data_IF_381551660560
#
_entry.id   IF_381551660560
#
_cell.length_a   1.000
_cell.length_b   1.000
_cell.length_c   1.000
_cell.angle_alpha   90.00
_cell.angle_beta   90.00
_cell.angle_gamma   90.00
#
_symmetry.space_group_name_H-M   'P 1'
#
loop_
_entity.id
_entity.type
_entity.pdbx_description
1 polymer ?
#
# COMPACT_ATOMS: atom_id res chain seq x y z
N UNK A 1 0.96 -4.07 17.29
CA UNK A 1 0.37 -3.26 16.71
C UNK A 1 -0.85 -2.35 17.01
N UNK A 2 -0.78 -0.95 16.83
CA UNK A 2 -1.71 -0.04 16.77
C UNK A 2 -2.64 -0.03 15.72
N UNK A 3 -3.68 0.29 16.29
CA UNK A 3 -5.02 0.21 14.66
C UNK A 3 -4.91 1.75 14.00
N UNK A 4 -5.72 2.19 12.84
CA UNK A 4 -5.84 3.38 12.87
C UNK A 4 -6.72 4.20 13.77
N UNK A 5 -6.55 5.37 14.28
CA UNK A 5 -7.85 6.33 15.00
C UNK A 5 -9.20 6.31 14.30
N UNK A 6 -10.62 5.82 15.05
CA UNK A 6 -11.77 5.41 14.70
C UNK A 6 -12.08 6.20 13.68
N UNK A 7 -11.63 7.81 13.95
CA UNK A 7 -12.15 8.81 13.18
C UNK A 7 -11.92 8.53 11.51
N UNK A 8 -11.04 7.71 11.51
CA UNK A 8 -10.03 7.81 9.95
C UNK A 8 -10.70 6.32 9.50
N UNK A 9 -10.66 5.14 9.98
CA UNK A 9 -10.65 3.82 10.04
C UNK A 9 -12.17 3.09 8.58
N UNK A 10 -12.85 3.82 8.98
CA UNK A 10 -14.11 3.56 7.58
C UNK A 10 -13.21 4.50 6.59
N UNK A 11 -12.79 5.62 6.05
CA UNK A 11 -12.56 5.95 5.35
C UNK A 11 -11.48 5.48 4.70
N UNK A 12 -10.54 4.94 5.17
CA UNK A 12 -9.29 3.87 4.91
C UNK A 12 -10.09 2.47 3.97
N UNK A 13 -10.88 2.21 5.16
CA UNK A 13 -11.39 0.83 4.65
C UNK A 13 -11.77 1.19 3.06
N UNK A 14 -12.36 2.30 3.20
CA UNK A 14 -13.52 2.70 1.69
C UNK A 14 -12.12 2.46 0.70
N UNK A 15 -11.41 3.59 0.83
CA UNK A 15 -10.49 3.38 -0.17
C UNK A 15 -9.58 2.70 -0.71
N UNK A 16 -9.18 1.76 0.45
CA UNK A 16 -8.65 0.58 0.26
C UNK A 16 -9.60 -0.08 -0.66
N UNK A 17 -11.32 -0.70 -0.23
CA UNK A 17 -12.03 -1.21 -1.66
C UNK A 17 -12.20 -1.06 -2.80
N UNK A 18 -11.90 0.21 -3.11
CA UNK A 18 -11.86 1.28 -4.33
C UNK A 18 -10.43 0.52 -4.96
N UNK A 19 -9.11 0.57 -4.32
CA UNK A 19 -8.15 -0.17 -5.45
C UNK A 19 -8.44 -1.35 -5.59
N UNK A 20 -9.27 -2.77 -4.14
CA UNK A 20 -9.07 -3.73 -4.73
C UNK A 20 -10.47 -3.65 -6.14
N UNK A 21 -10.71 -3.46 -6.16
CA UNK A 21 -12.28 -3.10 -7.30
C UNK A 21 -12.06 -2.78 -8.42
N UNK A 22 -10.50 -1.29 -8.48
CA UNK A 22 -9.98 -1.14 -9.52
C UNK A 22 -9.34 -2.16 -10.03
N UNK A 23 -8.28 -2.98 -9.26
CA UNK A 23 -7.56 -4.08 -9.50
C UNK A 23 -8.22 -4.80 -10.20
N UNK A 24 -9.55 -5.74 -9.53
CA UNK A 24 -10.03 -6.63 -9.52
C UNK A 24 -10.90 -6.57 -11.19
N UNK A 25 -11.48 -4.93 -11.10
CA UNK A 25 -11.85 -4.75 -12.69
C UNK A 25 -11.44 -5.72 -14.06
N UNK A 26 -10.26 -5.43 -13.70
CA UNK A 26 -9.44 -6.26 -15.08
C UNK A 26 -9.84 -7.51 -15.22
N UNK A 27 -10.46 -7.78 -17.06
CA UNK A 27 -10.27 -9.02 -16.91
C UNK A 27 -9.42 -9.90 -17.38
N UNK A 28 -8.22 -9.43 -17.24
CA UNK A 28 -6.92 -10.21 -17.79
C UNK A 28 -6.56 -11.12 -16.69
N UNK A 29 -6.00 -12.04 -16.95
CA UNK A 29 -5.65 -13.01 -16.20
C UNK A 29 -4.49 -13.00 -15.57
N UNK A 30 -3.27 -11.72 -15.70
CA UNK A 30 -2.59 -11.59 -14.88
C UNK A 30 -2.55 -9.98 -14.78
N UNK A 31 -2.10 -9.62 -13.30
CA UNK A 31 -2.03 -7.98 -13.36
C UNK A 31 -0.98 -7.36 -13.79
N UNK A 32 -1.58 -6.62 -14.58
CA UNK A 32 -0.22 -5.35 -15.45
C UNK A 32 -0.15 -4.30 -14.41
N UNK A 33 1.13 -3.79 -14.22
CA UNK A 33 1.79 -2.59 -13.82
C UNK A 33 0.65 -1.12 -14.07
N UNK A 34 0.39 -1.31 -15.39
CA UNK A 34 -0.61 -0.26 -15.27
C UNK A 34 -1.42 0.02 -14.95
N UNK A 35 -2.31 -1.03 -14.27
CA UNK A 35 -3.54 -1.10 -13.53
C UNK A 35 -3.09 -1.02 -11.91
N UNK A 36 -2.14 -1.65 -11.64
CA UNK A 36 -1.70 -0.77 -10.09
C UNK A 36 -1.64 0.73 -10.33
N UNK A 37 -0.77 1.35 -11.41
CA UNK A 37 -0.24 2.63 -11.54
C UNK A 37 -1.67 3.10 -11.45
N UNK A 38 -2.93 3.07 -12.07
CA UNK A 38 -3.99 3.85 -11.85
C UNK A 38 -5.10 3.89 -10.58
N UNK A 39 -4.30 3.11 -9.42
CA UNK A 39 -4.75 3.28 -8.15
C UNK A 39 -3.73 4.43 -7.31
N UNK A 40 -2.91 5.20 -7.99
CA UNK A 40 -2.09 5.70 -7.40
C UNK A 40 -2.32 7.04 -6.75
N UNK A 41 -3.33 7.49 -7.15
CA UNK A 41 -3.92 8.56 -6.90
C UNK A 41 -5.01 8.17 -5.47
N UNK A 42 -5.31 7.08 -5.40
CA UNK A 42 -6.40 6.49 -3.84
C UNK A 42 -5.36 6.09 -2.56
N UNK A 43 -4.03 5.83 -3.36
CA UNK A 43 -2.75 5.62 -2.24
C UNK A 43 -2.43 7.17 -1.89
N UNK A 44 -2.40 7.89 -2.49
CA UNK A 44 -1.63 9.14 -2.29
C UNK A 44 -3.08 10.05 -1.12
N UNK A 45 -4.15 9.86 -1.43
CA UNK A 45 -4.86 9.95 -0.54
C UNK A 45 -5.40 9.01 0.83
N UNK A 46 -4.89 8.11 0.96
CA UNK A 46 -5.01 7.06 1.97
C UNK A 46 -3.91 7.78 2.96
N UNK A 47 -2.70 8.06 1.93
CA UNK A 47 -1.05 8.49 2.69
C UNK A 47 -1.51 9.77 3.23
N UNK A 48 -2.51 10.95 2.44
CA UNK A 48 -2.44 11.99 2.94
C UNK A 48 -3.75 12.10 4.85
N UNK A 49 -4.58 11.29 4.46
CA UNK A 49 -5.32 10.74 5.74
C UNK A 49 -4.66 10.39 7.08
N UNK A 50 -3.68 9.41 6.66
CA UNK A 50 -2.76 8.78 7.60
C UNK A 50 -2.10 9.60 8.19
N UNK A 51 -1.13 10.43 7.71
CA UNK A 51 0.10 10.87 8.19
C UNK A 51 0.26 12.12 8.92
N UNK A 52 -0.92 12.99 9.23
CA UNK A 52 -1.25 13.59 10.55
C UNK A 52 -1.60 13.12 11.38
N UNK A 53 -1.95 11.44 11.58
CA UNK A 53 -2.56 10.84 12.91
C UNK A 53 -1.93 10.72 13.89
N UNK A 54 0.21 10.44 13.16
CA UNK A 54 1.30 10.03 14.10
C UNK A 54 0.98 8.44 13.82
N UNK A 55 0.52 7.80 13.14
CA UNK A 55 0.57 6.57 12.62
C UNK A 55 1.83 5.53 12.14
N UNK A 56 2.39 6.60 11.18
CA UNK A 56 3.95 6.01 10.80
C UNK A 56 4.80 6.93 11.87
N UNK A 57 4.67 7.40 13.15
CA UNK A 57 5.72 7.92 13.70
C UNK A 57 6.10 6.67 14.68
N UNK A 58 5.16 5.85 14.79
CA UNK A 58 5.69 4.75 15.64
C UNK A 58 6.85 4.16 15.29
N UNK A 59 7.14 3.50 16.24
CA UNK A 59 9.08 3.10 15.63
C UNK A 59 8.92 1.25 15.14
N UNK A 60 7.58 0.62 15.73
CA UNK A 60 7.53 -0.50 15.23
C UNK A 60 7.25 -0.71 13.47
N UNK A 61 6.33 0.49 13.34
CA UNK A 61 5.70 0.98 11.63
C UNK A 61 6.89 1.03 11.01
N UNK A 62 7.80 2.15 11.59
CA UNK A 62 9.33 2.76 10.80
C UNK A 62 9.95 1.60 10.33
N UNK A 63 10.27 0.45 11.95
CA UNK A 63 11.07 -0.55 11.26
C UNK A 63 10.96 -1.66 10.09
N UNK A 64 9.61 -1.93 10.57
CA UNK A 64 8.94 -2.28 9.39
C UNK A 64 8.61 -1.71 7.84
N UNK A 65 8.46 -0.40 7.79
CA UNK A 65 8.56 -0.47 6.15
C UNK A 65 9.90 -0.39 5.98
N UNK A 66 11.32 -0.19 6.79
CA UNK A 66 12.34 0.19 6.34
C UNK A 66 12.80 -1.42 6.22
N UNK A 67 12.32 -2.44 6.92
CA UNK A 67 12.67 -3.92 6.44
C UNK A 67 11.82 -4.23 5.37
N UNK A 68 10.48 -3.91 4.64
CA UNK A 68 9.84 -4.13 3.46
C UNK A 68 10.44 -3.12 2.34
N UNK A 69 11.28 -2.29 2.90
CA UNK A 69 11.93 -1.49 1.47
C UNK A 69 13.36 -1.88 1.46
N UNK A 70 14.31 -2.71 2.37
CA UNK A 70 15.46 -3.64 1.86
C UNK A 70 15.38 -4.47 1.51
N UNK A 71 14.49 -5.12 1.42
CA UNK A 71 14.30 -6.63 0.64
C UNK A 71 14.22 -6.38 -0.90
N UNK A 72 13.73 -5.08 -1.37
CA UNK A 72 13.61 -4.88 -2.66
C UNK A 72 14.58 -4.27 -3.31
N UNK A 73 15.69 -3.83 -3.23
CA UNK A 73 16.80 -2.85 -3.61
C UNK A 73 17.28 -3.54 -5.10
N UNK A 74 17.09 -4.35 -5.54
CA UNK A 74 18.10 -5.29 -6.56
C UNK A 74 17.05 -5.71 -8.06
N UNK A 75 15.27 -5.07 -7.87
CA UNK A 75 14.89 -5.16 -8.53
C UNK A 75 14.52 -4.67 -9.80
N UNK A 76 14.28 -4.94 -11.18
CA UNK A 76 13.31 -3.55 -12.19
C UNK A 76 12.40 -3.38 -11.62
N UNK A 77 12.34 -1.66 -10.95
CA UNK A 77 11.15 -0.66 -10.74
C UNK A 77 9.39 -1.48 -10.43
N UNK A 78 8.65 -1.84 -11.58
CA UNK A 78 8.17 -2.52 -12.27
C UNK A 78 7.74 -4.17 -11.50
N UNK A 79 8.58 -4.80 -10.96
CA UNK A 79 8.90 -6.15 -10.86
C UNK A 79 8.53 -5.47 -8.75
N UNK A 80 9.56 -4.78 -8.64
CA UNK A 80 9.60 -4.22 -7.22
C UNK A 80 8.14 -3.69 -6.80
N UNK A 81 7.48 -3.08 -7.40
CA UNK A 81 5.97 -2.50 -7.17
C UNK A 81 5.08 -3.89 -7.10
N UNK A 82 5.65 -4.43 -8.10
CA UNK A 82 4.59 -6.13 -8.31
C UNK A 82 5.14 -6.97 -6.83
N UNK A 83 6.07 -7.11 -6.18
CA UNK A 83 6.27 -7.44 -5.54
C UNK A 83 5.65 -7.15 -4.39
N UNK A 84 5.81 -5.57 -4.12
CA UNK A 84 5.61 -5.40 -2.85
C UNK A 84 3.84 -5.13 -2.42
N UNK A 85 2.96 -4.70 -3.74
CA UNK A 85 2.10 -5.15 -3.74
C UNK A 85 1.42 -6.44 -3.37
N UNK A 86 2.15 -7.58 -3.84
CA UNK A 86 1.61 -8.87 -3.35
C UNK A 86 2.01 -9.58 -2.27
N UNK A 87 3.24 -8.81 -1.32
CA UNK A 87 3.65 -9.26 -0.17
C UNK A 87 2.84 -8.34 1.00
N UNK A 88 2.23 -6.58 0.49
CA UNK A 88 0.91 -6.28 0.83
C UNK A 88 0.01 -7.43 1.13
N UNK A 89 -1.09 -8.23 -0.12
CA UNK A 89 -1.53 -8.91 -0.09
C UNK A 89 -1.50 -9.90 0.69
N UNK A 90 -0.50 -10.80 0.56
CA UNK A 90 -0.28 -11.71 1.78
C UNK A 90 -0.79 -11.47 3.51
N UNK A 91 0.25 -10.10 3.54
CA UNK A 91 0.10 -9.71 5.04
C UNK A 91 -1.45 -9.34 5.08
N UNK A 92 -1.93 -8.88 4.37
CA UNK A 92 -3.49 -8.54 4.44
C UNK A 92 -4.36 -10.10 4.68
N UNK A 93 -4.04 -10.61 3.96
CA UNK A 93 -4.99 -11.97 4.48
C UNK A 93 -4.59 -13.00 5.89
N UNK A 94 -3.28 -12.50 6.32
CA UNK A 94 -3.11 -13.15 7.89
C UNK A 94 -3.92 -11.91 8.74
N UNK A 95 -4.27 -11.10 8.54
CA UNK A 95 -5.44 -10.48 9.33
C UNK A 95 -6.53 -11.09 9.85
N UNK A 96 -6.54 -11.07 11.80
CA UNK A 96 -7.84 -11.52 12.79
C UNK A 96 -8.62 -10.41 11.99
N UNK A 97 -8.82 -9.20 12.25
CA UNK A 97 -9.66 -8.47 12.39
C UNK A 97 -9.79 -6.92 11.28
N UNK A 98 -11.00 -6.29 10.83
CA UNK A 98 -10.99 -5.43 9.93
C UNK A 98 -9.88 -3.94 10.08
N UNK A 99 -9.66 -4.09 11.68
CA UNK A 99 -8.94 -2.88 11.88
C UNK A 99 -7.34 -3.28 11.62
N UNK A 100 -7.28 -4.58 12.46
CA UNK A 100 -5.92 -5.09 11.64
C UNK A 100 -5.65 -4.71 10.16
N UNK A 101 -6.63 -5.36 9.70
CA UNK A 101 -6.41 -5.39 8.07
C UNK A 101 -6.40 -4.09 7.36
N UNK A 102 -7.26 -2.68 8.19
CA UNK A 102 -6.97 -1.67 7.55
C UNK A 102 -5.65 -1.29 8.05
N UNK A 103 -4.98 -1.45 9.09
CA UNK A 103 -3.81 -0.89 9.46
C UNK A 103 -2.68 -1.24 8.39
N UNK A 104 -2.55 -2.52 8.49
CA UNK A 104 -1.48 -2.88 8.12
C UNK A 104 -1.87 -2.47 6.15
N UNK A 105 -2.90 -2.34 5.81
CA UNK A 105 -3.25 -2.03 4.12
C UNK A 105 -2.51 -0.29 4.50
N UNK A 106 -2.53 0.73 5.00
CA UNK A 106 -2.15 1.77 5.62
C UNK A 106 -1.06 1.60 6.00
N UNK A 107 -0.22 1.00 6.92
CA UNK A 107 1.46 0.18 6.86
C UNK A 107 2.34 0.49 5.62
N UNK A 108 1.48 -0.02 3.89
CA UNK A 108 1.74 -0.74 2.84
C UNK A 108 1.91 1.00 2.05
N UNK A 109 0.96 1.41 2.71
CA UNK A 109 0.95 2.50 1.51
C UNK A 109 1.96 3.23 1.22
N UNK A 110 3.05 3.93 2.49
CA UNK A 110 4.09 4.84 2.22
C UNK A 110 4.58 4.11 0.93
N UNK A 111 4.94 2.81 1.09
CA UNK A 111 6.03 2.00 0.45
C UNK A 111 5.57 1.94 -1.20
N UNK A 112 4.20 1.30 -1.07
CA UNK A 112 3.45 2.03 -2.40
C UNK A 112 4.48 2.91 -3.04
N UNK A 113 3.76 3.83 -2.82
CA UNK A 113 3.83 4.95 -3.37
C UNK A 113 5.03 5.38 -4.27
N UNK A 114 6.32 5.01 -2.92
CA UNK A 114 7.55 5.04 -3.17
C UNK A 114 8.14 4.26 -4.47
N UNK A 115 7.43 3.34 -4.70
CA UNK A 115 7.50 2.07 -5.74
C UNK A 115 6.80 3.36 -7.21
N UNK A 116 5.79 3.40 -7.35
CA UNK A 116 5.15 4.44 -8.21
C UNK A 116 5.79 5.53 -8.67
N UNK A 117 6.63 6.20 -7.89
CA UNK A 117 7.33 7.38 -8.33
C UNK A 117 8.59 7.32 -8.98
N UNK A 118 8.78 5.61 -8.21
CA UNK A 118 10.14 5.09 -9.04
C UNK A 118 10.05 4.50 -10.37
N UNK A 119 8.88 3.95 -10.65
CA UNK A 119 8.35 4.13 -12.02
C UNK A 119 8.48 5.35 -13.31
N UNK A 120 7.48 6.53 -12.35
CA UNK A 120 7.32 7.69 -13.10
C UNK A 120 8.69 8.25 -13.18
N UNK A 121 9.71 8.42 -12.40
CA UNK A 121 11.09 8.88 -12.84
C UNK A 121 11.64 8.34 -14.22
N UNK A 122 11.52 7.07 -14.08
CA UNK A 122 12.47 6.43 -15.15
C UNK A 122 11.58 6.79 -16.37
N UNK A 123 10.53 7.10 -16.46
CA UNK A 123 9.57 7.73 -17.61
C UNK A 123 10.28 9.46 -18.52
N UNK A 124 11.43 10.13 -17.88
CA UNK A 124 11.70 11.19 -17.93
C UNK A 124 12.82 11.37 -18.91
#
# INVERSE_FOLDING_TARGET
MKYLDFSINGRVQNLMVDVFESISASKERELKISELMDTQSIFELVFEIVKDTGFYNQDEHFNLIKALNSDTSDENSEDALYTTWATMGSNLNNSKTQEEFNAKFALFVPIILKRMEAINCIEI
#
